data_IF_726078128074
#
_entry.id   IF_726078128074
#
_cell.length_a   1.000
_cell.length_b   1.000
_cell.length_c   1.000
_cell.angle_alpha   90.00
_cell.angle_beta   90.00
_cell.angle_gamma   90.00
#
_symmetry.space_group_name_H-M   'P 1'
#
loop_
_entity.id
_entity.type
_entity.pdbx_description
1 polymer ?
#
# COMPACT_ATOMS: atom_id res chain seq x y z
N UNK A 1 -4.92 -21.60 93.01
CA UNK A 1 -6.03 -21.93 92.48
C UNK A 1 -5.82 -21.10 91.32
N UNK A 2 -4.83 -20.91 90.57
CA UNK A 2 -4.76 -19.98 89.04
C UNK A 2 -5.19 -20.61 87.64
N UNK A 3 -6.38 -20.12 86.60
CA UNK A 3 -6.34 -20.10 85.84
C UNK A 3 -5.84 -19.70 84.77
N UNK A 4 -4.88 -20.17 83.97
CA UNK A 4 -3.83 -19.74 82.59
C UNK A 4 -5.17 -19.74 81.69
N UNK A 5 -5.68 -18.71 81.14
CA UNK A 5 -6.01 -18.17 79.68
C UNK A 5 -5.41 -18.29 78.74
N UNK A 6 -5.03 -19.28 77.60
CA UNK A 6 -4.17 -19.50 76.34
C UNK A 6 -5.18 -18.69 75.19
N UNK A 7 -4.91 -17.17 74.60
CA UNK A 7 -4.93 -16.61 73.83
C UNK A 7 -4.64 -17.43 72.61
N UNK A 8 -5.51 -18.18 71.99
CA UNK A 8 -4.63 -18.34 70.53
C UNK A 8 -5.06 -17.32 69.46
N UNK A 9 -4.09 -17.06 69.14
CA UNK A 9 -3.87 -15.73 67.63
C UNK A 9 -3.72 -16.81 66.47
N UNK A 10 -4.73 -16.22 66.09
CA UNK A 10 -5.26 -16.82 64.21
C UNK A 10 -4.54 -16.06 63.75
N UNK A 11 -3.38 -16.16 63.16
CA UNK A 11 -2.87 -15.35 62.10
C UNK A 11 -3.36 -15.63 60.54
N UNK A 12 -3.94 -14.33 60.38
CA UNK A 12 -4.75 -14.49 58.64
C UNK A 12 -3.56 -14.55 58.01
N UNK A 13 -2.84 -15.59 56.96
CA UNK A 13 -2.26 -14.75 55.76
C UNK A 13 -3.14 -14.30 54.67
N UNK A 14 -2.86 -13.08 54.85
CA UNK A 14 -3.64 -12.55 53.49
C UNK A 14 -2.73 -12.50 51.94
N UNK A 15 -2.96 -13.54 51.41
CA UNK A 15 -2.61 -13.71 49.90
C UNK A 15 -2.61 -12.38 49.05
N UNK A 16 -1.79 -11.57 48.95
CA UNK A 16 -1.45 -10.18 48.29
C UNK A 16 -1.46 -10.77 46.92
N UNK A 17 -2.36 -10.75 45.90
CA UNK A 17 -2.19 -11.05 44.50
C UNK A 17 -2.00 -9.68 44.62
N UNK A 18 -0.33 -10.04 43.49
CA UNK A 18 0.59 -8.85 42.79
C UNK A 18 -0.36 -9.10 41.45
N UNK A 19 -1.07 -8.38 41.24
CA UNK A 19 -1.48 -7.95 39.80
C UNK A 19 -0.07 -7.35 39.32
N UNK A 20 0.54 -8.22 38.17
CA UNK A 20 1.21 -7.63 37.38
C UNK A 20 0.40 -7.30 36.13
N UNK A 21 0.11 -5.67 36.59
CA UNK A 21 -0.14 -4.66 35.01
C UNK A 21 0.78 -4.89 34.25
N UNK A 22 0.66 -5.88 33.39
CA UNK A 22 1.14 -6.41 32.15
C UNK A 22 1.30 -4.51 31.23
N UNK A 23 2.24 -4.04 31.31
CA UNK A 23 2.21 -3.03 30.13
C UNK A 23 1.50 -3.42 28.95
N UNK A 24 0.59 -2.69 28.25
CA UNK A 24 0.02 -3.10 26.97
C UNK A 24 1.51 -3.17 25.91
N UNK A 25 1.62 -4.07 25.32
CA UNK A 25 2.89 -4.39 24.10
C UNK A 25 2.76 -3.20 22.98
N UNK A 26 3.40 -2.31 22.82
CA UNK A 26 3.20 -1.21 21.62
C UNK A 26 3.79 -1.94 20.34
N UNK A 27 2.47 -2.01 19.02
CA UNK A 27 3.41 -2.10 18.06
C UNK A 27 3.18 -0.92 16.67
N UNK A 28 4.21 -0.46 16.88
CA UNK A 28 4.53 0.98 15.47
C UNK A 28 4.32 0.35 14.39
N UNK A 29 3.54 1.37 13.85
CA UNK A 29 3.13 1.31 12.13
C UNK A 29 4.05 2.01 11.44
N UNK A 30 4.54 2.19 10.41
CA UNK A 30 4.92 3.03 9.88
C UNK A 30 3.75 3.53 8.04
N UNK A 31 3.95 4.66 8.41
CA UNK A 31 2.88 5.01 6.60
C UNK A 31 3.69 5.88 6.04
N UNK A 32 3.32 5.44 4.70
CA UNK A 32 4.17 6.18 4.03
C UNK A 32 3.45 7.78 2.96
N UNK A 33 2.59 7.44 4.25
CA UNK A 33 1.25 8.70 3.81
C UNK A 33 0.93 9.75 4.65
N UNK A 34 0.50 10.50 4.49
CA UNK A 34 -0.26 11.40 5.73
C UNK A 34 -1.35 11.44 6.34
N UNK A 35 -2.15 11.63 7.35
CA UNK A 35 -3.06 11.66 7.71
C UNK A 35 -4.07 12.29 6.68
N UNK A 36 -5.61 11.54 6.54
CA UNK A 36 -6.15 11.77 5.80
C UNK A 36 -6.51 10.91 4.30
N UNK A 37 -5.28 10.56 3.85
CA UNK A 37 -5.35 9.43 3.19
C UNK A 37 -6.07 7.83 3.41
N UNK A 38 -6.07 7.61 2.32
CA UNK A 38 -6.51 5.98 2.54
C UNK A 38 -5.61 4.73 3.30
N UNK A 39 -4.50 4.92 3.06
CA UNK A 39 -3.49 4.48 3.94
C UNK A 39 -3.53 4.81 5.47
N UNK A 40 -3.78 5.68 5.63
CA UNK A 40 -4.14 5.95 7.02
C UNK A 40 -5.34 5.48 7.50
N UNK A 41 -6.51 6.05 6.94
CA UNK A 41 -7.53 4.80 6.86
C UNK A 41 -7.79 3.60 7.24
N UNK A 42 -6.77 2.78 6.24
CA UNK A 42 -6.32 1.04 6.21
C UNK A 42 -5.93 0.83 7.93
N UNK A 43 -4.71 2.13 8.15
CA UNK A 43 -4.23 1.78 9.64
C UNK A 43 -5.04 2.46 10.65
N UNK A 44 -5.95 3.17 10.59
CA UNK A 44 -6.86 3.26 12.04
C UNK A 44 -7.59 1.81 11.80
N UNK A 45 -8.21 1.59 10.98
CA UNK A 45 -9.32 0.30 11.42
C UNK A 45 -8.50 -1.02 11.33
N UNK A 46 -7.07 -1.38 10.85
CA UNK A 46 -6.15 -2.12 11.72
C UNK A 46 -5.43 -2.40 12.66
N UNK A 47 -5.60 -0.76 13.17
CA UNK A 47 -5.00 -0.60 14.83
C UNK A 47 -6.78 -0.51 15.49
N UNK A 48 -8.05 -0.51 15.68
CA UNK A 48 -8.49 -0.74 16.02
C UNK A 48 -9.10 -2.18 16.29
N UNK A 49 -8.80 -3.33 15.29
CA UNK A 49 -8.86 -4.60 15.33
C UNK A 49 -8.32 -5.18 15.87
N UNK A 50 -6.81 -4.87 15.96
CA UNK A 50 -5.87 -5.36 16.84
C UNK A 50 -6.26 -4.91 18.20
N UNK A 51 -6.26 -4.24 18.69
CA UNK A 51 -6.53 -2.89 19.85
C UNK A 51 -8.32 -3.95 20.16
N UNK A 52 -9.06 -4.21 19.77
CA UNK A 52 -10.19 -4.63 19.98
C UNK A 52 -10.06 -6.48 20.15
N UNK A 53 -9.20 -6.92 19.68
CA UNK A 53 -8.98 -8.43 19.29
C UNK A 53 -7.91 -9.17 20.62
N UNK A 54 -7.10 -8.09 20.88
CA UNK A 54 -6.10 -8.41 21.84
C UNK A 54 -6.47 -7.77 23.11
N UNK A 55 -7.62 -6.96 23.63
CA UNK A 55 -8.92 -6.98 24.83
C UNK A 55 -7.79 -5.64 25.80
N UNK A 56 -6.27 -5.37 24.47
CA UNK A 56 -6.24 -3.74 25.15
C UNK A 56 -4.82 -4.15 25.27
N UNK A 57 -4.33 -5.94 25.35
CA UNK A 57 -3.27 -6.13 25.17
C UNK A 57 -1.91 -5.34 24.95
N UNK A 58 -2.26 -5.33 23.28
CA UNK A 58 -1.49 -4.43 22.36
C UNK A 58 -2.39 -3.51 21.96
N UNK A 59 -1.48 -2.46 21.83
CA UNK A 59 -1.67 -0.92 21.37
C UNK A 59 -0.95 -0.43 19.76
N UNK A 60 -1.36 -0.06 19.16
CA UNK A 60 -0.91 0.20 17.63
C UNK A 60 -0.57 1.63 18.22
N UNK A 61 0.86 2.13 17.43
CA UNK A 61 1.00 3.75 17.34
C UNK A 61 1.19 3.70 15.89
N UNK A 62 0.20 4.71 15.27
CA UNK A 62 0.48 4.84 14.12
C UNK A 62 1.53 6.29 13.53
N UNK A 63 2.41 6.19 12.55
CA UNK A 63 3.58 6.83 12.54
C UNK A 63 3.71 7.70 10.98
N UNK A 64 2.94 8.31 10.59
CA UNK A 64 2.60 9.14 9.24
C UNK A 64 3.64 9.40 8.98
N UNK A 65 3.54 9.87 7.63
CA UNK A 65 4.55 10.38 6.23
C UNK A 65 5.33 11.91 7.49
N UNK A 66 7.01 11.57 7.40
CA UNK A 66 7.42 12.53 8.34
C UNK A 66 8.14 12.23 9.32
N UNK A 67 7.06 10.89 10.38
CA UNK A 67 7.37 11.00 11.72
C UNK A 67 8.49 10.24 12.19
N UNK A 68 8.81 9.32 10.62
CA UNK A 68 9.91 8.27 11.16
C UNK A 68 11.50 8.43 10.18
N UNK A 69 10.93 9.82 9.34
CA UNK A 69 12.65 10.14 8.81
C UNK A 69 12.03 11.01 7.57
N UNK A 70 13.16 11.09 6.53
CA UNK A 70 12.62 12.27 5.81
C UNK A 70 12.73 11.71 3.97
N UNK A 71 12.96 10.01 3.95
CA UNK A 71 12.83 9.21 3.03
C UNK A 71 12.07 8.40 3.10
N UNK A 72 11.55 7.44 2.01
CA UNK A 72 10.85 6.56 2.03
C UNK A 72 11.63 4.90 2.21
N UNK A 73 13.06 5.13 1.72
CA UNK A 73 13.89 4.41 2.31
C UNK A 73 14.44 4.03 3.84
N UNK A 74 14.24 5.49 4.41
CA UNK A 74 14.52 5.80 5.83
C UNK A 74 13.23 4.58 6.93
N UNK A 75 12.22 4.47 5.67
CA UNK A 75 11.28 4.13 6.23
C UNK A 75 11.32 2.11 6.45
N UNK A 76 11.88 2.08 5.38
CA UNK A 76 12.35 0.76 5.38
C UNK A 76 13.29 0.26 5.70
N UNK A 77 14.17 0.67 5.83
CA UNK A 77 15.55 0.84 6.82
C UNK A 77 15.33 0.67 8.19
N UNK A 78 13.72 1.17 8.76
CA UNK A 78 13.68 1.46 9.95
C UNK A 78 12.77 0.01 10.00
N UNK A 79 12.01 -0.50 9.14
CA UNK A 79 11.04 -1.58 9.54
C UNK A 79 12.38 -3.28 9.56
N UNK A 80 13.36 -2.58 8.36
CA UNK A 80 14.35 -4.26 8.41
C UNK A 80 15.39 -4.11 9.57
N UNK A 81 15.51 -3.01 10.14
CA UNK A 81 16.46 -3.28 11.54
C UNK A 81 15.55 -3.32 12.81
N UNK A 82 14.40 -3.37 12.54
CA UNK A 82 13.22 -3.80 13.85
C UNK A 82 12.95 -2.54 14.55
N UNK A 83 13.60 -1.19 14.61
CA UNK A 83 13.27 0.16 14.93
C UNK A 83 11.45 0.12 14.75
N UNK A 84 11.01 -0.21 13.42
CA UNK A 84 9.83 -0.60 13.83
C UNK A 84 8.88 -1.62 12.72
N UNK A 85 7.96 -2.50 13.75
CA UNK A 85 7.93 -3.51 13.64
C UNK A 85 7.05 -3.76 12.18
N UNK A 86 6.14 -2.62 11.63
CA UNK A 86 5.37 -2.94 10.89
C UNK A 86 5.55 -1.72 9.91
N UNK A 87 4.94 -1.97 8.58
CA UNK A 87 4.37 -0.27 7.85
C UNK A 87 3.96 -1.14 6.64
N UNK A 88 3.58 0.30 5.82
CA UNK A 88 3.37 0.02 4.40
C UNK A 88 4.70 0.66 3.07
N UNK A 89 4.36 -0.53 2.34
CA UNK A 89 5.41 -0.24 0.94
C UNK A 89 4.47 -0.42 -0.02
N UNK A 90 4.41 0.96 -0.64
CA UNK A 90 3.85 1.03 -2.20
C UNK A 90 5.42 0.85 -3.26
N UNK A 91 4.90 1.48 -4.60
CA UNK A 91 6.17 1.68 -5.32
C UNK A 91 7.20 1.79 -4.94
N UNK A 92 7.28 2.58 -4.13
CA UNK A 92 8.61 3.32 -3.70
C UNK A 92 9.24 1.94 -3.03
N UNK A 93 8.96 0.61 -2.68
CA UNK A 93 9.89 -0.25 -2.18
C UNK A 93 10.78 -0.85 -3.37
N UNK A 94 9.82 -0.79 -3.87
CA UNK A 94 11.34 -1.49 -5.53
C UNK A 94 12.68 -1.10 -5.65
N UNK A 95 12.71 -0.36 -4.64
CA UNK A 95 13.96 0.11 -4.68
C UNK A 95 14.57 -0.88 -3.28
N UNK A 96 14.27 -1.74 -2.35
CA UNK A 96 14.56 -2.31 -1.82
C UNK A 96 14.27 -3.70 -1.58
N UNK A 97 12.89 -3.97 -2.42
CA UNK A 97 12.38 -5.18 -2.57
C UNK A 97 11.98 -5.26 -4.19
N UNK A 98 12.87 -5.51 -5.18
CA UNK A 98 12.60 -5.49 -6.92
C UNK A 98 11.47 -6.06 -7.38
N UNK A 99 11.47 -7.42 -6.60
CA UNK A 99 10.09 -8.06 -6.63
C UNK A 99 8.83 -7.57 -6.65
N UNK A 100 8.27 -6.33 -5.98
CA UNK A 100 7.77 -5.69 -5.56
C UNK A 100 6.83 -4.79 -6.84
N UNK A 101 7.80 -4.58 -7.40
CA UNK A 101 7.82 -3.37 -8.66
C UNK A 101 6.69 -4.54 -9.59
N UNK A 102 6.31 -5.85 -9.37
CA UNK A 102 4.91 -6.28 -9.92
C UNK A 102 4.22 -5.58 -9.88
N UNK A 103 3.41 -4.67 -8.63
CA UNK A 103 2.26 -4.02 -8.41
C UNK A 103 2.75 -2.87 -9.43
N UNK A 104 3.01 -2.35 -9.82
CA UNK A 104 3.41 -0.92 -10.99
C UNK A 104 3.31 -1.59 -12.20
N UNK A 105 3.02 -2.69 -13.19
CA UNK A 105 2.76 -2.97 -14.37
C UNK A 105 1.81 -2.70 -14.70
N UNK A 106 1.25 -2.10 -15.97
CA UNK A 106 0.44 -1.64 -15.99
C UNK A 106 -0.19 -2.89 -16.90
N UNK A 107 -1.62 -2.49 -16.68
CA UNK A 107 -2.77 -4.02 -17.48
C UNK A 107 -2.47 -5.44 -16.96
N UNK A 108 -1.79 -5.51 -15.78
CA UNK A 108 -1.71 -6.49 -15.22
C UNK A 108 -2.75 -7.82 -14.67
N UNK A 109 -3.16 -6.25 -13.54
CA UNK A 109 -4.37 -6.51 -12.58
C UNK A 109 -5.78 -6.45 -13.50
N UNK A 110 -6.92 -7.35 -12.62
CA UNK A 110 -8.00 -7.21 -12.64
C UNK A 110 -8.38 -5.32 -12.41
N UNK A 111 -9.36 -5.06 -13.55
CA UNK A 111 -10.27 -3.83 -13.48
C UNK A 111 -10.70 -3.58 -11.90
N UNK A 112 -11.22 -4.87 -11.54
CA UNK A 112 -11.86 -4.90 -10.24
C UNK A 112 -10.86 -4.98 -9.12
N UNK A 113 -11.24 -3.90 -8.07
CA UNK A 113 -9.87 -3.94 -7.07
C UNK A 113 -10.20 -4.54 -6.31
N UNK A 114 -11.34 -5.28 -5.44
CA UNK A 114 -11.46 -6.11 -4.64
C UNK A 114 -11.09 -7.70 -4.98
N UNK A 115 -11.32 -7.52 -6.16
CA UNK A 115 -10.47 -9.36 -7.07
C UNK A 115 -9.17 -9.20 -6.91
N UNK A 116 -8.70 -7.55 -7.33
CA UNK A 116 -7.30 -7.67 -6.89
C UNK A 116 -6.44 -7.36 -5.67
N UNK A 117 -7.02 -7.71 -4.43
CA UNK A 117 -7.13 -7.79 -3.23
C UNK A 117 -6.85 -9.39 -2.89
N UNK A 118 -8.16 -9.76 -3.69
CA UNK A 118 -8.41 -11.36 -3.07
C UNK A 118 -7.24 -12.19 -3.58
N UNK A 119 -6.78 -11.67 -5.23
CA UNK A 119 -5.59 -12.52 -5.74
C UNK A 119 -4.65 -12.43 -4.97
N UNK A 120 -3.83 -10.97 -4.59
CA UNK A 120 -2.64 -10.77 -3.97
C UNK A 120 -2.56 -11.39 -2.37
N UNK A 121 -3.59 -11.41 -1.49
CA UNK A 121 -3.64 -12.15 -0.67
C UNK A 121 -4.08 -14.09 -0.63
N UNK A 122 -4.44 -14.20 -1.80
CA UNK A 122 -4.26 -15.94 -1.95
C UNK A 122 -3.30 -16.47 -1.17
N UNK A 123 -3.75 -17.60 -0.76
CA UNK A 123 -2.37 -18.67 -0.65
C UNK A 123 -1.31 -19.00 -1.82
N UNK A 124 -2.21 -18.92 -3.22
CA UNK A 124 -1.22 -19.33 -4.16
C UNK A 124 -0.20 -18.36 -4.65
N UNK A 125 -0.75 -16.58 -4.62
CA UNK A 125 0.35 -15.58 -4.32
C UNK A 125 1.19 -15.23 -3.01
N UNK A 126 0.14 -14.51 -1.59
CA UNK A 126 1.04 -14.19 -0.83
C UNK A 126 1.93 -15.35 -0.14
N UNK A 127 1.65 -16.42 0.00
CA UNK A 127 2.17 -17.51 0.79
C UNK A 127 3.59 -18.50 -0.23
N UNK A 128 3.30 -17.94 -1.76
CA UNK A 128 4.37 -18.58 -2.39
C UNK A 128 5.81 -18.17 -2.15
N UNK A 129 6.64 -18.84 -2.19
CA UNK A 129 8.08 -19.29 -2.04
C UNK A 129 8.62 -17.75 -2.69
N UNK A 130 8.09 -17.73 -4.13
CA UNK A 130 8.96 -16.74 -4.46
C UNK A 130 8.12 -15.14 -4.46
N UNK A 131 7.03 -14.92 -3.70
CA UNK A 131 6.84 -13.89 -2.89
C UNK A 131 7.71 -13.46 -1.75
N UNK A 132 7.36 -14.52 -0.77
CA UNK A 132 7.89 -14.77 0.55
C UNK A 132 9.33 -14.37 0.58
N UNK A 133 10.40 -15.54 -0.02
CA UNK A 133 11.27 -15.07 -0.32
C UNK A 133 11.71 -13.80 -0.87
N UNK A 134 11.32 -13.37 -1.97
CA UNK A 134 11.56 -11.62 -1.92
C UNK A 134 12.37 -10.94 -0.81
N UNK A 135 10.94 -11.05 0.45
CA UNK A 135 11.39 -10.03 1.58
C UNK A 135 12.29 -10.68 1.89
N UNK A 136 11.92 -11.87 2.65
CA UNK A 136 12.70 -12.70 3.62
C UNK A 136 14.05 -12.17 3.21
N UNK A 137 14.77 -12.71 2.32
CA UNK A 137 16.20 -12.21 1.92
C UNK A 137 16.53 -10.63 2.41
N UNK A 138 15.55 -10.28 2.09
CA UNK A 138 15.95 -8.08 2.95
C UNK A 138 15.49 -8.20 4.56
N UNK A 139 14.82 -9.31 5.18
CA UNK A 139 14.59 -9.06 6.56
C UNK A 139 13.15 -8.52 7.11
N UNK A 140 12.38 -8.89 5.64
CA UNK A 140 11.13 -8.14 5.60
C UNK A 140 10.23 -9.68 5.44
N UNK A 141 8.65 -9.34 5.79
CA UNK A 141 7.74 -10.61 5.55
C UNK A 141 6.70 -9.52 5.13
N UNK A 142 6.45 -10.19 3.47
CA UNK A 142 4.60 -10.28 2.80
C UNK A 142 3.69 -10.15 4.01
N UNK A 143 2.78 -9.28 4.15
CA UNK A 143 1.52 -9.54 5.32
C UNK A 143 0.40 -9.80 4.45
N UNK A 144 0.20 -8.83 3.52
CA UNK A 144 -0.94 -8.00 3.02
C UNK A 144 -0.75 -7.37 2.23
N UNK A 145 -1.57 -7.46 0.77
CA UNK A 145 -1.73 -6.45 -0.36
C UNK A 145 -2.85 -5.78 -0.35
N UNK A 146 -2.93 -4.53 -0.68
CA UNK A 146 -4.16 -3.92 -0.59
C UNK A 146 -4.11 -2.79 -1.55
N UNK A 147 -5.15 -2.83 -2.77
CA UNK A 147 -5.15 -1.46 -3.48
C UNK A 147 -5.65 -0.35 -2.75
N UNK A 148 -5.71 0.73 -3.20
CA UNK A 148 -5.76 2.19 -2.39
C UNK A 148 -6.62 3.26 -3.38
N UNK A 149 -6.78 2.65 -4.63
CA UNK A 149 -7.51 3.32 -5.94
C UNK A 149 -6.85 2.85 -7.11
N UNK A 150 -7.87 3.62 -8.43
CA UNK A 150 -7.09 3.22 -9.58
C UNK A 150 -5.87 4.58 -9.30
N UNK A 151 -5.07 4.37 -10.21
CA UNK A 151 -4.42 5.52 -10.44
C UNK A 151 -4.88 6.25 -12.25
N UNK A 152 -4.63 7.28 -11.48
CA UNK A 152 -5.24 8.32 -12.54
C UNK A 152 -4.34 9.55 -13.31
N UNK A 153 -4.65 9.83 -14.36
CA UNK A 153 -3.40 10.60 -14.39
C UNK A 153 -4.04 12.27 -14.51
N UNK A 154 -3.52 13.45 -14.31
CA UNK A 154 -3.71 14.63 -14.61
C UNK A 154 -2.66 15.24 -15.53
N UNK A 155 -3.48 16.12 -16.42
CA UNK A 155 -2.76 16.75 -17.56
C UNK A 155 -3.17 18.30 -17.69
N UNK A 156 -2.17 19.10 -18.23
CA UNK A 156 -2.79 19.99 -18.78
C UNK A 156 -2.97 20.25 -20.53
N UNK A 157 -2.94 19.06 -21.02
CA UNK A 157 -4.10 18.48 -21.85
C UNK A 157 -4.54 17.52 -21.90
N UNK A 158 -5.58 16.98 -22.82
CA UNK A 158 -6.43 16.37 -23.20
C UNK A 158 -5.21 14.84 -23.53
N UNK A 159 -5.80 13.50 -22.91
CA UNK A 159 -4.86 12.37 -23.10
C UNK A 159 -5.96 11.41 -23.41
N UNK A 160 -5.94 11.05 -24.70
CA UNK A 160 -6.90 10.01 -25.01
C UNK A 160 -6.10 8.12 -25.97
N UNK A 161 -4.88 8.90 -26.39
CA UNK A 161 -3.78 7.81 -27.27
C UNK A 161 -2.72 8.07 -27.08
N UNK A 162 -1.71 7.03 -27.03
CA UNK A 162 -0.27 7.32 -26.98
C UNK A 162 0.59 8.36 -27.56
N UNK A 163 -0.18 9.34 -28.32
CA UNK A 163 0.49 10.03 -29.33
C UNK A 163 0.34 11.23 -28.82
N UNK A 164 -0.70 11.45 -27.64
CA UNK A 164 -0.94 12.52 -26.92
C UNK A 164 -0.02 12.71 -26.07
N UNK A 165 0.25 11.45 -25.40
CA UNK A 165 1.49 11.60 -24.42
C UNK A 165 2.80 11.97 -25.00
N UNK A 166 3.34 12.23 -26.23
CA UNK A 166 4.53 11.93 -27.10
C UNK A 166 4.82 13.53 -26.06
N UNK A 167 6.40 13.32 -25.74
CA UNK A 167 7.04 13.91 -25.13
C UNK A 167 6.67 14.67 -23.64
N UNK A 168 5.21 14.48 -23.39
CA UNK A 168 4.87 14.93 -22.15
C UNK A 168 5.61 14.79 -20.76
N UNK A 169 5.97 15.34 -20.53
CA UNK A 169 6.53 15.30 -18.47
C UNK A 169 5.88 15.93 -17.57
N UNK A 170 5.83 14.16 -17.55
CA UNK A 170 5.04 13.60 -16.84
C UNK A 170 5.80 13.13 -15.23
N UNK A 171 5.09 13.26 -13.94
CA UNK A 171 5.66 12.86 -13.22
C UNK A 171 5.37 11.66 -12.52
N UNK A 172 6.42 10.54 -12.48
CA UNK A 172 6.34 9.37 -12.16
C UNK A 172 7.05 8.99 -10.51
N UNK A 173 6.56 8.05 -9.67
CA UNK A 173 7.30 7.58 -8.75
C UNK A 173 8.85 7.63 -9.09
N UNK A 174 9.55 7.40 -7.98
CA UNK A 174 11.10 6.50 -8.01
C UNK A 174 10.92 5.15 -8.86
N UNK A 175 10.52 4.77 -10.07
CA UNK A 175 9.78 3.76 -10.30
C UNK A 175 10.75 3.12 -11.26
N UNK A 176 11.77 2.44 -11.47
CA UNK A 176 11.94 2.11 -12.68
C UNK A 176 11.16 1.43 -14.06
N UNK A 177 10.15 0.90 -13.83
CA UNK A 177 9.08 0.18 -14.57
C UNK A 177 8.03 1.07 -14.91
N UNK A 178 7.76 1.83 -14.09
CA UNK A 178 7.05 2.88 -14.36
C UNK A 178 7.56 3.91 -15.05
N UNK A 179 8.81 4.16 -14.82
CA UNK A 179 9.82 5.05 -15.86
C UNK A 179 9.31 4.32 -17.13
N UNK A 180 10.01 3.01 -17.41
CA UNK A 180 10.17 2.64 -18.51
C UNK A 180 8.59 2.34 -19.76
N UNK A 181 7.55 2.04 -18.32
CA UNK A 181 5.72 2.37 -19.24
C UNK A 181 5.56 3.60 -19.46
N UNK A 182 6.37 4.66 -19.27
CA UNK A 182 5.37 6.31 -19.96
C UNK A 182 6.76 6.48 -20.58
N UNK A 183 8.14 6.00 -20.63
CA UNK A 183 8.70 5.85 -21.95
C UNK A 183 8.07 5.26 -23.07
N UNK A 184 7.58 4.04 -22.53
CA UNK A 184 6.96 3.44 -24.34
C UNK A 184 5.75 4.30 -24.70
N UNK A 185 4.56 4.71 -23.74
CA UNK A 185 3.72 5.84 -24.54
C UNK A 185 4.57 7.20 -25.06
N UNK A 186 5.87 6.63 -24.94
CA UNK A 186 5.96 8.30 -25.92
C UNK A 186 6.60 9.54 -24.38
N UNK A 187 6.11 9.42 -23.54
CA UNK A 187 6.06 10.60 -22.74
C UNK A 187 7.86 10.54 -21.82
N UNK A 188 7.99 11.48 -21.36
CA UNK A 188 9.70 12.48 -20.63
C UNK A 188 9.20 12.12 -19.35
N UNK A 189 9.02 10.55 -18.50
CA UNK A 189 8.77 10.51 -17.09
C UNK A 189 9.93 11.42 -16.34
N UNK A 190 9.99 12.33 -15.39
CA UNK A 190 10.43 12.57 -14.23
C UNK A 190 10.37 12.66 -12.99
N UNK A 191 11.14 12.26 -12.21
CA UNK A 191 11.27 12.43 -10.28
C UNK A 191 11.10 13.26 -9.73
N UNK A 192 10.01 13.91 -9.43
CA UNK A 192 9.79 14.83 -8.20
C UNK A 192 9.08 14.66 -6.99
N UNK A 193 10.00 14.87 -5.73
CA UNK A 193 9.30 14.32 -4.59
C UNK A 193 8.04 14.82 -4.25
N UNK A 194 7.04 13.83 -3.60
CA UNK A 194 5.57 13.87 -3.41
C UNK A 194 5.32 15.65 -3.01
N UNK A 195 5.92 16.10 -2.18
CA UNK A 195 5.67 17.12 -1.45
C UNK A 195 6.41 18.53 -1.66
N UNK A 196 6.51 18.30 -2.89
CA UNK A 196 7.08 19.49 -3.91
C UNK A 196 6.26 19.11 -5.24
N UNK A 197 5.99 18.25 -5.39
CA UNK A 197 4.94 18.11 -6.76
C UNK A 197 3.52 18.95 -7.01
N UNK A 198 3.17 19.53 -5.87
CA UNK A 198 2.46 20.52 -6.32
C UNK A 198 2.97 21.80 -7.30
N UNK A 199 3.76 22.45 -6.57
CA UNK A 199 4.73 23.59 -6.94
C UNK A 199 5.28 23.11 -8.37
N UNK A 200 5.70 22.03 -8.59
CA UNK A 200 6.47 21.41 -10.00
C UNK A 200 5.27 21.88 -10.72
N UNK A 201 3.87 21.23 -10.81
CA UNK A 201 2.67 21.34 -11.77
C UNK A 201 2.49 22.70 -11.67
N UNK A 202 2.33 23.47 -10.87
CA UNK A 202 2.19 24.73 -11.17
C UNK A 202 3.32 25.69 -12.22
N UNK A 203 4.48 25.46 -11.75
CA UNK A 203 5.06 26.09 -12.37
C UNK A 203 5.62 25.39 -13.68
N UNK A 204 5.16 24.91 -14.35
CA UNK A 204 4.81 23.55 -15.30
C UNK A 204 6.18 22.53 -15.63
N UNK A 205 6.82 22.33 -14.66
CA UNK A 205 7.94 21.78 -14.30
C UNK A 205 7.41 20.13 -14.82
N UNK A 206 6.25 19.90 -14.19
CA UNK A 206 5.62 18.64 -14.72
C UNK A 206 4.67 18.89 -14.86
N UNK A 207 4.32 18.56 -16.21
CA UNK A 207 3.15 18.69 -17.26
C UNK A 207 1.46 17.73 -16.48
N UNK A 208 2.03 17.00 -16.39
CA UNK A 208 0.97 15.98 -15.33
C UNK A 208 1.62 14.84 -14.24
N UNK A 209 0.83 14.36 -14.05
CA UNK A 209 1.33 13.48 -12.84
C UNK A 209 0.20 12.16 -12.58
N UNK A 210 0.70 10.98 -12.09
CA UNK A 210 0.14 9.82 -11.81
C UNK A 210 -0.30 9.98 -10.35
N UNK A 211 -1.61 9.55 -10.22
CA UNK A 211 -1.88 8.99 -8.29
C UNK A 211 -3.35 8.71 -8.48
N UNK A 212 -3.57 8.30 -7.20
CA UNK A 212 -5.03 8.04 -6.83
C UNK A 212 -5.88 9.11 -7.02
N UNK A 213 -7.35 9.05 -7.06
CA UNK A 213 -7.86 10.15 -6.72
C UNK A 213 -7.76 11.02 -5.60
N UNK A 214 -7.62 10.22 -4.66
CA UNK A 214 -7.42 10.52 -2.72
C UNK A 214 -6.39 11.59 -3.23
N UNK A 215 -5.34 11.10 -3.57
CA UNK A 215 -3.76 11.64 -3.56
C UNK A 215 -4.42 13.24 -4.34
N UNK A 216 -5.19 12.91 -5.51
CA UNK A 216 -5.04 14.66 -5.81
C UNK A 216 -5.88 15.53 -5.71
N UNK A 217 -6.76 15.04 -4.45
CA UNK A 217 -7.54 16.05 -3.61
C UNK A 217 -6.79 16.30 -2.49
N UNK A 218 -6.13 15.28 -1.89
CA UNK A 218 -5.68 16.16 -0.53
C UNK A 218 -4.77 16.67 -0.84
N UNK A 219 -3.90 16.85 -1.91
CA UNK A 219 -2.48 17.22 -2.28
C UNK A 219 -2.72 18.50 -3.27
N UNK A 220 -4.13 18.60 -3.50
CA UNK A 220 -4.65 19.95 -4.47
C UNK A 220 -4.00 19.52 -6.15
N UNK A 221 -3.90 18.56 -6.28
CA UNK A 221 -3.20 18.51 -7.62
C UNK A 221 -4.56 19.12 -8.69
N UNK A 222 -5.16 18.34 -8.36
CA UNK A 222 -6.37 19.02 -9.03
C UNK A 222 -6.73 20.32 -9.25
N UNK A 223 -6.21 21.17 -8.59
CA UNK A 223 -6.23 23.04 -8.89
C UNK A 223 -5.29 23.22 -10.11
N UNK A 224 -4.19 22.43 -10.01
CA UNK A 224 -2.99 22.88 -11.15
C UNK A 224 -3.16 22.28 -12.38
N UNK A 225 -4.14 21.46 -12.64
CA UNK A 225 -4.28 20.43 -13.41
C UNK A 225 -5.74 20.96 -14.66
N UNK A 226 -5.61 20.62 -16.25
CA UNK A 226 -6.64 20.84 -16.33
C UNK A 226 -7.63 19.82 -16.40
N UNK A 227 -7.01 18.55 -17.00
CA UNK A 227 -8.07 17.30 -16.69
C UNK A 227 -7.53 16.51 -15.89
N UNK A 228 -8.35 15.28 -15.79
CA UNK A 228 -8.52 14.42 -14.73
C UNK A 228 -8.26 12.82 -15.73
N UNK A 229 -7.80 11.86 -16.49
CA UNK A 229 -8.15 10.77 -17.38
C UNK A 229 -8.04 9.32 -16.60
N UNK A 230 -9.31 8.69 -16.46
CA UNK A 230 -9.27 7.65 -16.07
C UNK A 230 -9.14 6.47 -17.26
N UNK A 231 -7.90 6.05 -16.85
CA UNK A 231 -7.67 4.76 -18.10
C UNK A 231 -8.10 3.39 -17.63
N UNK A 232 -7.96 3.29 -16.18
CA UNK A 232 -8.12 2.27 -15.44
C UNK A 232 -6.75 1.05 -15.79
N UNK A 233 -5.22 1.75 -16.27
CA UNK A 233 -4.16 1.14 -16.43
C UNK A 233 -3.44 0.31 -15.44
N UNK A 234 -3.79 1.31 -14.34
CA UNK A 234 -2.95 0.24 -12.93
C UNK A 234 -3.90 0.84 -11.84
N UNK A 235 -3.87 0.16 -10.50
CA UNK A 235 -4.45 0.40 -9.36
C UNK A 235 -2.68 0.69 -8.39
N UNK A 236 -3.18 1.72 -7.48
CA UNK A 236 -2.45 1.86 -6.19
C UNK A 236 -2.24 1.31 -5.22
N UNK A 237 -1.21 0.26 -5.35
CA UNK A 237 -0.88 -0.54 -4.45
C UNK A 237 -0.29 -0.55 -3.16
N UNK A 238 -0.57 -0.94 -1.98
CA UNK A 238 0.18 -0.65 -0.71
C UNK A 238 0.42 -2.14 -0.22
N UNK A 239 1.92 -2.59 0.20
CA UNK A 239 2.18 -3.91 1.01
C UNK A 239 2.28 -3.13 2.33
N UNK A 240 1.40 -4.32 3.51
CA UNK A 240 1.77 -4.66 4.51
C UNK A 240 2.96 -5.38 4.85
N UNK A 241 3.97 -5.05 5.42
CA UNK A 241 4.96 -5.43 5.17
C UNK A 241 5.37 -5.51 7.13
N UNK A 242 6.37 -6.62 7.62
CA UNK A 242 6.61 -6.84 8.58
C UNK A 242 8.27 -6.88 9.08
N UNK A 243 8.43 -6.82 9.84
CA UNK A 243 9.88 -7.32 10.13
C UNK A 243 10.41 -8.57 10.34
N UNK A 244 11.23 -9.25 9.85
CA UNK A 244 11.25 -10.38 9.53
C UNK A 244 11.32 -11.46 11.08
N UNK A 245 12.38 -11.06 11.93
CA UNK A 245 12.51 -11.25 13.36
C UNK A 245 11.47 -10.79 13.89
N UNK A 246 10.63 -9.84 14.52
CA UNK A 246 9.29 -9.60 15.07
C UNK A 246 8.85 -10.85 14.31
N UNK A 247 7.92 -10.58 13.58
CA UNK A 247 7.21 -11.38 12.67
C UNK A 247 7.45 -12.95 13.19
N UNK A 248 8.32 -13.66 12.88
CA UNK A 248 8.75 -14.57 13.91
C UNK A 248 8.92 -14.97 15.17
N UNK A 249 9.03 -13.88 16.27
CA UNK A 249 8.89 -13.85 17.70
C UNK A 249 7.87 -13.71 18.19
N UNK A 250 6.61 -13.73 17.24
CA UNK A 250 5.01 -13.32 17.87
C UNK A 250 4.49 -15.10 17.97
N UNK A 251 3.98 -14.61 19.17
CA UNK A 251 3.31 -15.39 19.95
C UNK A 251 2.09 -16.28 19.05
N UNK A 252 1.97 -17.87 18.78
CA UNK A 252 0.93 -18.30 17.58
C UNK A 252 -0.53 -17.64 18.05
N UNK A 253 -0.34 -17.45 19.37
CA UNK A 253 -1.90 -16.52 19.47
C UNK A 253 -1.69 -14.94 19.08
N UNK A 254 -0.71 -14.41 18.65
CA UNK A 254 -0.06 -12.86 18.27
C UNK A 254 -0.63 -12.95 17.04
N UNK A 255 0.06 -14.46 16.02
CA UNK A 255 0.30 -14.55 14.75
C UNK A 255 -1.24 -14.62 14.22
N UNK A 256 -2.15 -15.57 14.57
CA UNK A 256 -3.24 -15.82 14.24
C UNK A 256 -4.28 -14.52 14.52
N UNK A 257 -3.97 -13.94 15.76
CA UNK A 257 -5.24 -12.53 15.63
C UNK A 257 -4.48 -11.40 14.69
N UNK A 258 -3.07 -11.41 14.37
CA UNK A 258 -2.50 -10.73 13.27
C UNK A 258 -3.21 -11.35 11.64
N UNK A 259 -2.55 -12.48 11.74
CA UNK A 259 -3.74 -12.88 9.94
C UNK A 259 -5.17 -12.83 9.87
N UNK A 260 -5.58 -13.33 10.81
CA UNK A 260 -7.08 -13.17 11.05
C UNK A 260 -7.51 -11.79 10.75
N UNK A 261 -7.15 -10.18 11.28
CA UNK A 261 -7.14 -9.01 11.19
C UNK A 261 -6.54 -8.26 9.46
N UNK A 262 -5.58 -8.63 9.15
CA UNK A 262 -5.53 -8.90 7.68
C UNK A 262 -6.14 -9.50 6.71
N UNK A 263 -6.62 -10.28 6.89
CA UNK A 263 -7.71 -11.31 6.34
C UNK A 263 -8.92 -10.58 6.38
N UNK A 264 -9.49 -9.72 7.36
CA UNK A 264 -10.09 -9.37 7.33
C UNK A 264 -10.57 -7.64 7.05
N UNK A 265 -9.20 -7.52 6.71
CA UNK A 265 -8.44 -6.18 6.28
C UNK A 265 -9.09 -6.00 4.67
N UNK A 266 -8.84 -6.95 4.03
CA UNK A 266 -9.35 -7.14 1.94
C UNK A 266 -10.33 -6.36 2.28
N UNK A 267 -11.44 -7.12 2.64
CA UNK A 267 -12.97 -6.87 2.71
C UNK A 267 -13.14 -4.92 2.88
N UNK A 268 -12.59 -4.44 3.88
CA UNK A 268 -12.59 -3.70 4.57
C UNK A 268 -11.86 -2.04 3.92
N UNK A 269 -10.46 -3.26 3.71
CA UNK A 269 -9.28 -1.66 2.60
C UNK A 269 -10.64 -1.59 1.58
N UNK A 270 -11.35 -2.75 0.82
CA UNK A 270 -11.80 -2.15 -0.26
C UNK A 270 -12.78 -1.22 -0.19
N UNK A 271 -13.59 -1.74 0.92
CA UNK A 271 -14.68 -0.49 1.54
C UNK A 271 -14.13 0.79 1.66
N UNK A 272 -13.29 0.71 2.18
CA UNK A 272 -12.70 1.87 2.66
C UNK A 272 -12.22 2.74 1.78
N UNK A 273 -11.61 2.12 0.93
CA UNK A 273 -10.86 3.12 -0.31
C UNK A 273 -11.47 3.48 -1.17
N UNK A 274 -12.53 2.50 -1.53
CA UNK A 274 -14.04 2.99 -2.60
C UNK A 274 -15.16 4.34 -2.37
N UNK A 275 -14.48 4.39 -0.97
CA UNK A 275 -15.43 5.28 -0.27
C UNK A 275 -14.77 6.67 -0.07
N UNK A 276 -13.17 6.37 0.06
CA UNK A 276 -12.74 7.99 -0.19
C UNK A 276 -12.56 8.11 -1.24
N UNK A 277 -12.36 7.17 -1.93
CA UNK A 277 -11.93 8.10 -3.49
C UNK A 277 -13.43 8.40 -4.24
N UNK A 278 -14.43 7.89 -3.66
CA UNK A 278 -15.84 8.40 -4.55
C UNK A 278 -15.88 9.57 -3.74
N UNK A 279 -15.63 9.96 -2.59
CA UNK A 279 -16.07 11.19 -1.91
C UNK A 279 -15.04 12.35 -2.06
N UNK A 280 -13.61 12.56 -2.60
CA UNK A 280 -12.65 13.06 -2.78
C UNK A 280 -12.83 13.54 -4.47
N UNK A 281 -13.24 12.56 -5.26
CA UNK A 281 -13.68 13.12 -6.48
C UNK A 281 -14.94 13.28 -6.86
N UNK A 282 -16.37 13.56 -5.58
CA UNK A 282 -17.21 14.21 -5.44
C UNK A 282 -16.18 15.72 -5.40
N UNK A 283 -15.71 15.90 -3.66
CA UNK A 283 -15.01 17.19 -3.86
C UNK A 283 -14.49 17.95 -5.04
N UNK A 284 -13.96 17.33 -5.85
CA UNK A 284 -12.63 17.58 -6.70
C UNK A 284 -14.08 18.60 -7.90
N UNK A 285 -14.66 17.66 -7.95
CA UNK A 285 -16.20 17.89 -9.02
C UNK A 285 -16.60 19.32 -8.55
N UNK A 286 -16.76 19.45 -7.53
CA UNK A 286 -17.70 20.56 -6.98
C UNK A 286 -16.73 21.71 -6.61
N UNK A 287 -15.81 21.84 -6.22
CA UNK A 287 -14.71 22.65 -6.28
C UNK A 287 -13.24 23.00 -7.19
N UNK A 288 -13.89 22.30 -8.59
CA UNK A 288 -13.07 22.85 -10.24
C UNK A 288 -13.53 22.51 -11.27
N UNK A 289 -13.13 23.42 -12.53
CA UNK A 289 -14.14 22.55 -13.22
C UNK A 289 -12.35 21.99 -14.13
N UNK A 290 -12.16 21.29 -13.80
CA UNK A 290 -11.15 19.81 -14.37
C UNK A 290 -11.95 19.08 -15.04
N UNK A 291 -11.66 18.73 -16.83
CA UNK A 291 -12.15 18.08 -17.47
C UNK A 291 -11.75 16.53 -16.59
N UNK A 292 -13.18 16.02 -16.99
CA UNK A 292 -12.71 14.11 -16.58
C UNK A 292 -13.28 13.65 -17.72
N UNK A 293 -12.30 12.83 -18.03
CA UNK A 293 -12.00 11.78 -19.17
C UNK A 293 -11.69 10.16 -18.71
N UNK A 294 -12.92 9.78 -19.28
CA UNK A 294 -12.79 8.31 -19.40
C UNK A 294 -12.41 7.32 -20.35
N UNK A 295 -11.22 6.81 -20.48
CA UNK A 295 -10.93 6.25 -22.07
C UNK A 295 -11.77 4.80 -21.75
N UNK A 296 -12.39 4.94 -23.68
CA UNK A 296 -12.97 3.43 -24.22
C UNK A 296 -12.06 2.25 -24.27
N UNK A 297 -12.51 1.27 -24.42
CA UNK A 297 -11.52 -0.22 -24.75
C UNK A 297 -10.46 0.23 -25.54
N UNK A 298 -11.37 1.09 -26.78
CA UNK A 298 -10.13 0.91 -27.89
C UNK A 298 -9.15 1.79 -27.33
N UNK A 299 -9.25 2.99 -26.85
CA UNK A 299 -8.14 3.62 -25.95
C UNK A 299 -7.75 3.19 -25.10
N UNK A 300 -7.81 2.47 -24.66
CA UNK A 300 -6.81 1.84 -23.47
C UNK A 300 -6.15 0.38 -24.48
N UNK A 301 -6.84 0.09 -25.28
CA UNK A 301 -6.23 -1.37 -25.90
C UNK A 301 -4.82 -0.50 -26.50
N UNK A 302 -4.62 0.26 -26.99
CA UNK A 302 -3.42 1.22 -27.52
C UNK A 302 -2.27 1.23 -26.42
N UNK A 303 -2.96 1.81 -25.19
CA UNK A 303 -1.43 1.83 -23.86
C UNK A 303 -0.94 0.47 -23.64
N UNK A 304 -2.30 -0.33 -23.31
CA UNK A 304 -2.06 -1.75 -23.04
C UNK A 304 -0.84 -2.56 -23.88
N UNK A 305 -0.75 -2.48 -25.09
CA UNK A 305 0.33 -2.88 -26.18
C UNK A 305 1.24 -2.72 -26.13
N UNK A 306 1.25 -1.33 -25.49
CA UNK A 306 3.08 -0.90 -25.38
C UNK A 306 3.41 -0.74 -24.06
N UNK A 307 2.33 -1.20 -23.08
CA UNK A 307 2.69 -1.82 -21.71
C UNK A 307 3.35 -3.28 -21.36
N UNK A 308 2.82 -3.78 -22.44
CA UNK A 308 3.22 -5.12 -22.39
C UNK A 308 4.91 -5.84 -22.55
N UNK A 309 5.67 -5.05 -23.25
CA UNK A 309 6.73 -4.77 -23.33
C UNK A 309 7.64 -4.76 -22.15
N UNK A 310 6.73 -4.05 -21.17
CA UNK A 310 7.76 -3.62 -20.25
C UNK A 310 7.33 -4.50 -18.66
N UNK A 311 6.49 -5.70 -18.76
CA UNK A 311 6.74 -7.14 -18.28
C UNK A 311 7.74 -8.19 -18.91
N UNK A 312 8.59 -8.19 -19.66
CA UNK A 312 9.68 -8.81 -19.76
C UNK A 312 10.49 -7.90 -19.08
N UNK A 313 10.66 -6.47 -19.42
CA UNK A 313 12.07 -5.27 -18.65
C UNK A 313 11.36 -6.01 -16.92
N UNK A 314 10.41 -6.23 -16.23
CA UNK A 314 10.42 -6.91 -15.32
C UNK A 314 10.52 -7.97 -15.37
N UNK A 315 10.37 -8.72 -15.44
CA UNK A 315 11.38 -10.89 -15.30
C UNK A 315 12.85 -10.30 -15.56
N UNK A 316 13.31 -9.50 -16.75
CA UNK A 316 15.10 -9.02 -16.66
C UNK A 316 15.52 -8.56 -15.56
N UNK A 317 14.77 -7.65 -14.98
CA UNK A 317 15.04 -6.93 -13.56
C UNK A 317 15.12 -8.28 -12.77
N UNK A 318 14.37 -9.16 -12.27
CA UNK A 318 14.20 -9.91 -11.09
C UNK A 318 14.55 -11.36 -11.05
N UNK A 319 14.29 -11.95 -12.62
CA UNK A 319 14.95 -12.97 -13.10
C UNK A 319 13.38 -14.32 -12.89
N UNK A 320 13.91 -15.09 -12.80
CA UNK A 320 12.98 -16.48 -12.45
C UNK A 320 11.85 -16.41 -11.32
N UNK A 321 12.19 -15.63 -10.08
CA UNK A 321 11.54 -15.31 -8.64
C UNK A 321 10.64 -14.52 -9.34
N UNK A 322 10.79 -13.05 -10.09
CA UNK A 322 9.62 -12.56 -10.88
C UNK A 322 8.47 -13.01 -11.36
N UNK A 323 9.24 -13.90 -12.41
CA UNK A 323 8.29 -14.89 -13.69
C UNK A 323 7.65 -15.37 -12.72
N UNK A 324 7.89 -15.85 -11.64
CA UNK A 324 6.52 -17.27 -11.02
C UNK A 324 5.76 -16.26 -10.48
N UNK A 325 6.20 -14.80 -9.76
CA UNK A 325 5.42 -14.16 -8.95
C UNK A 325 4.47 -13.25 -9.90
N UNK A 326 4.38 -13.54 -10.92
CA UNK A 326 3.86 -12.58 -12.55
C UNK A 326 2.83 -13.58 -12.87
N UNK A 327 3.14 -15.01 -13.14
CA UNK A 327 2.64 -16.03 -13.60
C UNK A 327 1.23 -16.42 -12.76
N UNK A 328 2.19 -16.42 -11.43
CA UNK A 328 0.45 -16.45 -10.65
C UNK A 328 -0.34 -15.81 -10.79
N UNK A 329 -0.32 -14.24 -10.94
CA UNK A 329 -1.04 -13.23 -11.19
C UNK A 329 -2.07 -13.35 -12.37
N UNK A 330 -0.99 -13.97 -13.59
CA UNK A 330 -1.88 -13.74 -14.95
C UNK A 330 -2.71 -14.41 -14.98
N UNK A 331 -2.29 -16.03 -14.34
CA UNK A 331 -3.03 -17.16 -14.13
C UNK A 331 -4.71 -16.66 -13.66
N UNK A 332 -4.56 -16.15 -12.70
CA UNK A 332 -5.97 -15.73 -11.86
C UNK A 332 -5.94 -14.50 -12.76
N UNK A 333 -5.87 -13.63 -13.20
CA UNK A 333 -6.57 -12.86 -13.99
C UNK A 333 -7.04 -13.53 -15.29
N UNK A 334 -6.65 -14.68 -16.09
CA UNK A 334 -7.13 -15.34 -16.81
C UNK A 334 -8.42 -16.00 -16.67
N UNK A 335 -8.26 -16.39 -15.15
CA UNK A 335 -9.36 -17.65 -14.64
C UNK A 335 -10.68 -16.77 -13.94
N UNK A 336 -10.53 -15.27 -14.01
CA UNK A 336 -11.34 -14.11 -13.79
C UNK A 336 -12.22 -13.94 -15.17
N UNK A 337 -11.51 -14.43 -16.44
CA UNK A 337 -12.04 -13.22 -17.67
C UNK A 337 -11.82 -12.52 -17.67
N UNK A 338 -11.06 -11.33 -16.82
CA UNK A 338 -10.75 -10.03 -17.19
C UNK A 338 -9.35 -10.56 -18.63
N UNK A 339 -9.48 -9.30 -19.04
CA UNK A 339 -8.69 -9.26 -20.34
C UNK A 339 -7.22 -9.55 -19.90
N UNK A 340 -6.12 -9.75 -19.33
CA UNK A 340 -4.73 -9.57 -18.83
C UNK A 340 -4.02 -9.58 -19.93
N UNK A 341 -4.78 -9.97 -21.14
CA UNK A 341 -3.67 -10.34 -22.83
C UNK A 341 -3.16 -9.06 -23.59
#
# INVERSE_FOLDING_TARGET
MQMRNIVLSITALGLVGVASTASAETWRFGLEETEGSVQYGYAEEFKKLIEEKSDGDITVELLPYGSWGSSYSALYDAIQNGAIPLGFGSGFLGGTVPESQLMSLNFVMPNDQLETAEILNSDDFLKSDAWQESFRERGLVPLATLPEGYQVWTANKEIRTPEDMENLQIRVMDNSLLRATYEAYGASPITIAYGELYSALQQGQAEGNIQPVFAHENMGFYEVQDYMIFADQSQFIANFIGNEEWYDGLSDEQREMLESTLDEMVQKGHDIQSQFNSERLETIKENSDINIIHLDESEREAFRELAKPVRQAYVDMVGERGQKALDIVLKHVEQSGDKAE
#
